data_IF_104013070858
#
_entry.id   IF_104013070858
#
_cell.length_a   1.000
_cell.length_b   1.000
_cell.length_c   1.000
_cell.angle_alpha   90.00
_cell.angle_beta   90.00
_cell.angle_gamma   90.00
#
_symmetry.space_group_name_H-M   'P 1'
#
loop_
_entity.id
_entity.type
_entity.pdbx_description
1 polymer ?
#
# COMPACT_ATOMS: atom_id res chain seq x y z
N UNK A 1 -33.29 18.34 94.82
CA UNK A 1 -33.92 19.53 93.73
C UNK A 1 -34.34 18.68 92.62
N UNK A 2 -35.12 18.25 92.22
CA UNK A 2 -35.52 18.10 90.74
C UNK A 2 -36.46 18.87 89.34
N UNK A 3 -35.07 18.69 88.71
CA UNK A 3 -35.50 19.85 87.81
C UNK A 3 -35.77 18.95 86.26
N UNK A 4 -36.20 18.18 86.19
CA UNK A 4 -37.01 17.75 84.62
C UNK A 4 -36.89 18.75 83.65
N UNK A 5 -36.42 18.42 82.71
CA UNK A 5 -36.39 19.49 81.46
C UNK A 5 -37.58 18.30 80.45
N UNK A 6 -38.84 18.89 80.09
CA UNK A 6 -39.62 18.75 79.55
C UNK A 6 -39.48 19.35 77.84
N UNK A 7 -38.25 18.33 77.21
CA UNK A 7 -38.68 18.88 75.81
C UNK A 7 -39.97 18.88 75.15
N UNK A 8 -40.13 20.14 74.56
CA UNK A 8 -41.45 20.11 73.86
C UNK A 8 -41.88 19.64 72.29
N UNK A 9 -42.64 18.72 72.42
CA UNK A 9 -43.16 17.72 70.86
C UNK A 9 -43.02 18.82 69.36
N UNK A 10 -43.36 20.00 69.45
CA UNK A 10 -42.50 20.81 68.74
C UNK A 10 -41.25 20.89 68.26
N UNK A 11 -40.35 20.66 68.95
CA UNK A 11 -38.71 20.75 68.77
C UNK A 11 -38.58 18.94 67.88
N UNK A 12 -39.30 18.50 68.12
CA UNK A 12 -39.48 16.95 67.89
C UNK A 12 -39.57 17.01 66.13
N UNK A 13 -40.54 17.49 65.90
CA UNK A 13 -41.10 17.42 64.59
C UNK A 13 -40.12 18.28 63.96
N UNK A 14 -40.06 19.39 64.06
CA UNK A 14 -39.01 20.42 63.54
C UNK A 14 -37.52 19.67 62.66
N UNK A 15 -37.04 18.86 63.61
CA UNK A 15 -35.65 17.78 63.52
C UNK A 15 -35.66 16.86 62.79
N UNK A 16 -37.12 15.98 62.16
CA UNK A 16 -37.51 14.81 61.71
C UNK A 16 -37.41 15.75 59.87
N UNK A 17 -38.26 16.74 59.81
CA UNK A 17 -38.40 17.46 58.86
C UNK A 17 -37.17 17.78 57.98
N UNK A 18 -35.75 18.35 58.16
CA UNK A 18 -34.78 18.61 58.12
C UNK A 18 -33.76 17.16 58.05
N UNK A 19 -34.26 16.23 58.05
CA UNK A 19 -33.40 14.89 57.63
C UNK A 19 -33.82 14.28 56.28
N UNK A 20 -35.67 14.34 56.19
CA UNK A 20 -35.71 14.18 54.44
C UNK A 20 -35.92 14.84 53.68
N UNK A 21 -35.32 16.44 54.03
CA UNK A 21 -34.87 16.89 52.56
C UNK A 21 -33.31 16.95 52.10
N UNK A 22 -32.60 16.17 52.37
CA UNK A 22 -31.05 16.10 52.30
C UNK A 22 -31.00 14.82 51.67
N UNK A 23 -32.21 13.64 51.17
CA UNK A 23 -31.79 12.61 50.72
C UNK A 23 -32.34 12.78 48.80
N UNK A 24 -32.84 13.54 48.45
CA UNK A 24 -33.40 13.88 47.30
C UNK A 24 -32.04 14.68 46.33
N UNK A 25 -31.02 14.71 46.33
CA UNK A 25 -29.91 15.73 46.23
C UNK A 25 -29.04 15.02 45.77
N UNK A 26 -29.00 13.62 45.89
CA UNK A 26 -28.03 12.85 45.28
C UNK A 26 -28.26 12.01 44.00
N UNK A 27 -28.89 12.57 43.59
CA UNK A 27 -29.06 11.42 41.95
C UNK A 27 -28.89 12.06 40.58
N UNK A 28 -28.26 13.42 40.56
CA UNK A 28 -27.93 14.23 39.26
C UNK A 28 -26.75 14.11 39.04
N UNK A 29 -25.30 12.63 39.10
CA UNK A 29 -24.16 12.69 38.55
C UNK A 29 -24.90 13.08 37.30
N UNK A 30 -23.73 14.61 36.65
CA UNK A 30 -24.19 14.26 35.24
C UNK A 30 -23.21 13.65 34.47
N UNK A 31 -24.40 12.56 33.69
CA UNK A 31 -23.44 11.52 32.79
C UNK A 31 -22.64 11.85 32.06
N UNK A 32 -21.04 12.03 32.52
CA UNK A 32 -20.29 12.65 30.96
C UNK A 32 -20.45 11.65 29.81
N UNK A 33 -21.51 12.22 29.57
CA UNK A 33 -21.74 11.36 27.93
C UNK A 33 -20.21 11.71 26.80
N UNK A 34 -19.58 10.99 27.52
CA UNK A 34 -18.28 10.64 26.11
C UNK A 34 -18.89 11.44 24.74
N UNK A 35 -18.82 12.72 24.96
CA UNK A 35 -19.33 13.47 23.42
C UNK A 35 -18.38 12.33 22.27
N UNK A 36 -19.05 11.49 21.64
CA UNK A 36 -18.27 10.64 20.70
C UNK A 36 -17.78 11.57 19.78
N UNK A 37 -15.97 11.39 20.17
CA UNK A 37 -15.41 12.60 18.87
C UNK A 37 -15.86 12.91 17.61
N UNK A 38 -16.29 13.15 16.95
CA UNK A 38 -17.24 13.28 15.68
C UNK A 38 -15.31 13.61 14.61
N UNK A 39 -14.84 12.04 14.61
CA UNK A 39 -13.56 12.25 13.28
C UNK A 39 -14.62 12.22 12.19
N UNK A 40 -13.64 12.60 11.66
CA UNK A 40 -13.10 13.75 11.21
C UNK A 40 -13.58 14.98 11.55
N UNK A 41 -12.82 15.52 12.62
CA UNK A 41 -12.98 16.81 12.97
C UNK A 41 -12.40 18.36 12.14
N UNK A 42 -10.97 17.85 11.63
CA UNK A 42 -10.00 18.17 10.80
C UNK A 42 -9.36 17.63 9.72
N UNK A 43 -8.89 18.27 9.00
CA UNK A 43 -8.53 17.42 7.20
C UNK A 43 -7.15 16.41 7.65
N UNK A 44 -7.81 15.41 7.17
CA UNK A 44 -7.02 14.19 7.29
C UNK A 44 -5.65 14.46 6.33
N UNK A 45 -4.23 13.88 6.63
CA UNK A 45 -3.18 14.01 5.48
C UNK A 45 -3.05 12.82 4.99
N UNK A 46 -3.41 12.56 3.72
CA UNK A 46 -2.57 10.91 3.44
C UNK A 46 -0.79 11.28 2.53
N UNK A 47 -0.21 10.60 3.05
CA UNK A 47 1.14 10.24 2.56
C UNK A 47 1.20 9.54 1.44
N UNK A 48 1.20 10.46 0.18
CA UNK A 48 1.78 9.45 -0.56
C UNK A 48 3.35 9.14 -0.75
N UNK A 49 4.39 8.30 -0.74
CA UNK A 49 5.17 7.60 -0.82
C UNK A 49 6.34 8.14 -2.57
N UNK A 50 5.56 8.49 -3.31
CA UNK A 50 6.05 8.61 -5.01
C UNK A 50 5.07 9.81 -5.95
N UNK A 51 5.77 10.31 -6.90
CA UNK A 51 4.68 11.33 -7.52
C UNK A 51 4.52 10.80 -9.20
N UNK A 52 3.78 11.28 -9.64
CA UNK A 52 2.91 10.70 -11.08
C UNK A 52 1.62 9.87 -10.61
N UNK A 53 1.81 8.74 -11.23
CA UNK A 53 0.44 8.06 -11.37
C UNK A 53 0.31 7.44 -9.83
N UNK A 54 1.03 7.48 -8.53
CA UNK A 54 1.37 7.47 -7.40
C UNK A 54 0.15 8.23 -6.44
N UNK A 55 0.98 9.82 -7.00
CA UNK A 55 -0.11 11.03 -7.33
C UNK A 55 -0.80 11.04 -7.30
N UNK A 56 -1.59 10.70 -8.29
CA UNK A 56 -2.67 10.80 -8.82
C UNK A 56 -3.52 9.79 -8.22
N UNK A 57 -3.42 8.43 -8.21
CA UNK A 57 -4.06 7.71 -7.25
C UNK A 57 -4.67 8.27 -5.54
N UNK A 58 -3.35 8.79 -5.23
CA UNK A 58 -3.12 9.35 -3.78
C UNK A 58 -4.80 10.47 -3.71
N UNK A 59 -4.94 11.42 -4.89
CA UNK A 59 -5.28 12.14 -4.97
C UNK A 59 -7.22 11.36 -4.92
N UNK A 60 -7.15 10.65 -5.98
CA UNK A 60 -8.32 9.80 -6.18
C UNK A 60 -9.07 9.31 -4.73
N UNK A 61 -8.29 8.69 -4.23
CA UNK A 61 -7.99 8.33 -2.60
C UNK A 61 -8.43 9.21 -2.03
N UNK A 62 -7.98 10.27 -1.63
CA UNK A 62 -8.63 11.25 -0.57
C UNK A 62 -9.39 11.64 -0.90
N UNK A 63 -10.21 11.65 -2.53
CA UNK A 63 -11.54 12.50 -2.90
C UNK A 63 -12.54 11.61 -2.65
N UNK A 64 -12.06 10.22 -2.96
CA UNK A 64 -13.52 9.26 -2.14
C UNK A 64 -13.43 8.63 -0.59
N UNK A 65 -12.18 9.23 -0.25
CA UNK A 65 -12.68 9.10 0.94
C UNK A 65 -13.36 10.03 1.91
N UNK A 66 -12.82 11.39 1.35
CA UNK A 66 -13.42 12.39 1.81
C UNK A 66 -14.49 12.42 1.98
N UNK A 67 -15.50 12.18 0.80
CA UNK A 67 -16.67 12.39 0.71
C UNK A 67 -17.50 10.95 1.62
N UNK A 68 -17.04 9.62 2.48
CA UNK A 68 -17.46 8.84 3.05
C UNK A 68 -17.53 9.32 4.47
N UNK A 69 -16.03 10.05 4.58
CA UNK A 69 -15.94 10.40 5.90
C UNK A 69 -16.68 11.24 6.37
N UNK A 70 -17.22 12.32 5.33
CA UNK A 70 -18.22 13.37 5.57
C UNK A 70 -16.64 14.77 5.47
N UNK A 71 -15.63 15.00 6.06
CA UNK A 71 -14.52 15.21 5.90
C UNK A 71 -13.44 15.91 4.74
N UNK A 72 -12.65 16.33 4.60
CA UNK A 72 -11.35 16.92 3.90
C UNK A 72 -10.17 16.41 4.20
N UNK A 73 -9.19 16.15 3.15
CA UNK A 73 -8.13 15.30 3.58
C UNK A 73 -7.27 16.07 2.16
N UNK A 74 -6.17 15.58 2.51
CA UNK A 74 -4.89 16.50 1.59
C UNK A 74 -3.75 15.44 1.40
N UNK A 75 -3.08 15.50 0.40
CA UNK A 75 -2.27 14.63 0.08
C UNK A 75 -0.71 15.46 -0.06
N UNK A 76 -0.10 14.81 0.95
CA UNK A 76 1.33 15.10 1.53
C UNK A 76 2.12 14.60 0.38
N UNK A 77 2.97 14.61 -0.38
CA UNK A 77 3.83 14.07 -1.37
C UNK A 77 5.22 14.26 -0.31
N UNK A 78 5.55 12.62 -0.07
CA UNK A 78 7.02 12.71 0.25
C UNK A 78 7.84 11.39 -0.24
N UNK A 79 8.63 12.27 -1.26
CA UNK A 79 9.55 11.44 -1.80
C UNK A 79 11.25 10.52 -1.20
N UNK A 80 11.18 9.69 -2.02
CA UNK A 80 12.61 9.26 -1.77
C UNK A 80 12.49 7.75 -0.83
N UNK A 81 14.07 7.47 -0.73
CA UNK A 81 14.17 6.00 0.08
C UNK A 81 13.34 4.58 -0.36
N UNK A 82 12.99 5.03 -2.07
CA UNK A 82 11.91 3.86 -2.11
C UNK A 82 10.59 3.69 -1.64
N UNK A 83 10.21 5.28 -1.34
CA UNK A 83 8.94 5.49 -0.46
C UNK A 83 9.53 4.98 1.25
N UNK A 84 10.16 4.88 1.58
CA UNK A 84 10.25 4.50 3.20
C UNK A 84 10.18 6.07 3.82
N UNK A 85 10.87 7.46 3.39
CA UNK A 85 10.84 8.68 3.75
C UNK A 85 9.57 8.87 4.29
N UNK A 86 8.20 8.37 3.59
CA UNK A 86 6.68 8.60 3.31
C UNK A 86 6.64 7.96 4.50
N UNK A 87 6.24 6.60 4.31
CA UNK A 87 6.13 5.79 5.08
C UNK A 87 6.45 5.60 6.64
N UNK A 88 7.53 6.14 6.71
CA UNK A 88 8.27 7.04 8.08
C UNK A 88 7.54 7.64 8.80
N UNK A 89 7.33 8.70 8.09
CA UNK A 89 6.77 9.45 8.24
C UNK A 89 5.67 9.48 8.95
N UNK A 90 4.48 8.13 8.09
CA UNK A 90 3.11 7.52 8.89
C UNK A 90 3.71 7.09 10.18
N UNK A 91 4.73 6.13 10.21
CA UNK A 91 5.10 5.29 11.33
C UNK A 91 5.27 5.97 12.87
N UNK A 92 5.93 7.29 12.51
CA UNK A 92 5.95 8.19 13.36
C UNK A 92 5.03 9.15 13.79
N UNK A 93 3.74 9.35 13.03
CA UNK A 93 2.70 10.41 13.37
C UNK A 93 1.76 9.52 14.62
N UNK A 94 1.16 10.31 15.14
CA UNK A 94 0.15 10.33 16.14
C UNK A 94 -0.99 9.70 15.62
N UNK A 95 -1.27 8.16 16.27
CA UNK A 95 -2.20 7.33 16.34
C UNK A 95 -3.32 7.91 16.54
N UNK A 96 -3.90 8.96 15.71
CA UNK A 96 -5.13 9.37 16.27
C UNK A 96 -6.14 9.87 14.64
N UNK A 97 -5.17 8.80 13.72
CA UNK A 97 -6.23 8.85 12.38
C UNK A 97 -6.31 10.31 11.33
N UNK A 98 -5.59 11.27 11.57
CA UNK A 98 -4.84 12.14 11.29
C UNK A 98 -4.29 12.39 10.19
N UNK A 99 -2.95 11.59 9.98
CA UNK A 99 -2.07 11.22 9.09
C UNK A 99 -2.18 9.85 9.22
N UNK A 100 -2.61 9.22 7.46
CA UNK A 100 -2.53 7.92 6.79
C UNK A 100 -1.52 7.88 5.96
N UNK A 101 -0.96 7.12 5.42
CA UNK A 101 -0.45 6.61 4.22
C UNK A 101 -1.01 5.53 2.97
N UNK A 102 -0.32 6.11 2.03
CA UNK A 102 -0.53 4.83 0.86
C UNK A 102 0.96 4.29 1.28
N UNK A 103 0.68 2.82 1.49
CA UNK A 103 2.11 1.37 1.51
C UNK A 103 1.72 1.43 -0.09
N UNK A 104 2.96 0.66 -0.86
CA UNK A 104 3.29 0.05 -1.91
C UNK A 104 4.17 -1.09 -2.00
N UNK A 105 3.86 -2.18 -2.66
CA UNK A 105 4.75 -3.32 -2.35
C UNK A 105 6.34 -2.77 -1.86
N UNK A 106 7.05 -2.16 -2.85
CA UNK A 106 8.49 -1.31 -2.51
C UNK A 106 8.74 -0.91 -1.01
N UNK A 107 7.86 0.00 -0.80
CA UNK A 107 8.23 0.41 0.44
C UNK A 107 8.12 -0.65 1.39
N UNK A 108 7.05 -1.44 1.82
CA UNK A 108 6.31 -2.17 2.34
C UNK A 108 6.90 -3.58 2.52
N UNK A 109 7.48 -4.60 1.27
CA UNK A 109 8.00 -5.36 1.02
C UNK A 109 9.29 -5.62 0.90
N UNK A 110 9.87 -4.56 -0.26
CA UNK A 110 11.30 -5.04 -0.63
C UNK A 110 12.01 -4.14 0.20
N UNK A 111 12.02 -2.71 -0.02
CA UNK A 111 12.83 -1.50 0.55
C UNK A 111 13.67 -2.22 1.98
N UNK A 112 12.66 -2.29 3.19
CA UNK A 112 12.91 -2.54 4.32
C UNK A 112 14.02 -3.74 4.56
N UNK A 113 13.90 -4.31 3.30
CA UNK A 113 15.27 -5.75 3.23
C UNK A 113 16.54 -5.06 2.68
N UNK A 114 16.26 -3.76 1.89
CA UNK A 114 17.70 -3.38 0.96
C UNK A 114 17.79 -1.97 2.20
N UNK A 115 17.32 -1.00 2.47
CA UNK A 115 17.42 -0.09 2.96
C UNK A 115 17.87 -0.12 4.89
N UNK A 116 18.96 0.15 4.96
CA UNK A 116 19.86 -0.33 6.45
C UNK A 116 19.09 0.26 7.56
N UNK A 117 18.24 1.57 7.14
CA UNK A 117 17.31 2.33 8.11
C UNK A 117 15.94 2.80 7.85
N UNK A 118 15.06 1.78 7.18
CA UNK A 118 13.88 2.31 6.33
C UNK A 118 12.84 3.09 7.64
N UNK A 119 13.13 3.38 9.48
CA UNK A 119 12.37 4.07 10.25
C UNK A 119 10.96 3.57 10.32
N UNK A 120 10.86 2.32 10.05
CA UNK A 120 9.95 1.74 10.10
C UNK A 120 10.06 0.03 10.55
N UNK A 121 9.10 -0.96 11.32
CA UNK A 121 9.02 -1.97 10.95
C UNK A 121 7.54 -2.11 10.66
N UNK A 122 7.34 -2.97 9.50
CA UNK A 122 6.23 -3.11 8.74
C UNK A 122 5.39 -4.51 9.54
N UNK A 123 5.79 -4.69 10.15
CA UNK A 123 5.17 -5.96 11.08
C UNK A 123 4.33 -5.06 12.26
N UNK A 124 5.21 -4.11 12.67
CA UNK A 124 4.73 -3.14 13.89
C UNK A 124 4.15 -2.04 14.10
N UNK A 125 4.62 -1.16 12.96
CA UNK A 125 4.93 0.14 12.99
C UNK A 125 3.68 0.42 12.07
N UNK A 126 1.98 -0.25 12.01
CA UNK A 126 1.31 0.14 10.93
C UNK A 126 0.25 -0.69 11.52
N UNK A 127 -0.76 0.01 11.72
CA UNK A 127 -2.64 -0.19 11.37
C UNK A 127 -2.46 -0.28 9.86
N UNK A 128 -3.26 -1.77 9.24
CA UNK A 128 -3.48 -1.70 8.29
C UNK A 128 -4.91 -1.44 7.56
N UNK A 129 -5.22 -0.56 6.74
CA UNK A 129 -6.77 -0.42 6.69
C UNK A 129 -7.61 -1.24 5.21
N UNK A 130 -6.42 -1.49 4.39
CA UNK A 130 -7.04 -2.44 3.28
C UNK A 130 -6.25 -2.07 2.03
N UNK A 131 -6.26 -3.00 1.00
CA UNK A 131 -5.62 -3.38 -0.04
C UNK A 131 -6.35 -2.17 -0.98
N UNK A 132 -6.02 -1.47 -1.69
CA UNK A 132 -7.09 -0.89 -2.51
C UNK A 132 -6.75 -1.68 -4.05
N UNK A 133 -5.78 -1.38 -4.60
CA UNK A 133 -5.41 -2.10 -5.70
C UNK A 133 -4.41 -3.30 -6.03
N UNK A 134 -4.55 -3.78 -7.45
CA UNK A 134 -2.97 -4.59 -7.70
C UNK A 134 -2.99 -4.29 -8.73
N UNK A 135 -1.30 -4.13 -9.34
CA UNK A 135 -0.95 -3.83 -10.66
C UNK A 135 0.00 -4.97 -11.08
N UNK A 136 -0.07 -5.83 -12.20
CA UNK A 136 0.55 -6.84 -12.73
C UNK A 136 1.86 -5.98 -13.85
N UNK A 137 2.72 -6.92 -13.75
CA UNK A 137 3.94 -6.81 -14.26
C UNK A 137 3.50 -7.05 -15.80
N UNK A 138 4.39 -6.62 -16.40
CA UNK A 138 4.69 -7.04 -18.34
C UNK A 138 5.96 -7.54 -18.35
N UNK A 139 6.58 -8.37 -18.78
CA UNK A 139 7.66 -8.61 -19.39
C UNK A 139 7.82 -8.16 -20.88
N UNK A 140 7.94 -7.04 -21.35
CA UNK A 140 8.55 -6.15 -22.27
C UNK A 140 9.80 -6.22 -22.83
N UNK A 141 10.39 -6.36 -24.38
CA UNK A 141 11.41 -6.67 -24.77
C UNK A 141 11.12 -5.85 -26.21
N UNK A 142 12.74 -5.42 -26.20
CA UNK A 142 12.86 -4.48 -28.08
C UNK A 142 12.38 -5.23 -28.92
N UNK A 143 12.04 -4.72 -29.52
CA UNK A 143 11.51 -5.38 -30.84
C UNK A 143 12.18 -6.16 -31.70
N UNK A 144 13.68 -5.31 -31.33
CA UNK A 144 15.08 -5.66 -32.33
C UNK A 144 15.57 -6.67 -31.67
N UNK A 145 15.12 -7.63 -30.77
CA UNK A 145 15.59 -9.02 -30.68
C UNK A 145 15.27 -9.85 -31.17
N UNK A 146 13.68 -9.53 -31.91
CA UNK A 146 13.08 -10.29 -32.95
C UNK A 146 12.28 -11.42 -32.45
N UNK A 147 12.10 -11.64 -30.82
CA UNK A 147 11.56 -13.07 -30.28
C UNK A 147 10.10 -12.39 -29.99
N UNK A 148 9.32 -13.60 -30.18
CA UNK A 148 7.74 -13.24 -29.74
C UNK A 148 7.35 -14.53 -28.99
N UNK A 149 8.14 -14.54 -28.21
CA UNK A 149 7.62 -15.90 -26.96
C UNK A 149 8.51 -15.97 -25.83
N UNK A 150 7.89 -16.34 -24.66
CA UNK A 150 9.11 -16.07 -23.19
C UNK A 150 9.81 -17.18 -23.73
N UNK A 151 9.23 -18.39 -24.76
CA UNK A 151 10.44 -19.56 -24.60
C UNK A 151 11.43 -18.79 -25.44
N UNK A 152 11.34 -18.08 -26.73
CA UNK A 152 12.79 -17.72 -27.84
C UNK A 152 13.57 -16.59 -27.14
N UNK A 153 12.85 -15.95 -26.15
CA UNK A 153 13.84 -14.66 -25.70
C UNK A 153 14.31 -15.85 -24.46
N UNK A 154 13.86 -16.30 -23.26
CA UNK A 154 15.22 -17.51 -22.80
C UNK A 154 16.22 -18.27 -23.65
N UNK A 155 15.68 -18.26 -24.31
CA UNK A 155 16.88 -19.66 -25.73
C UNK A 155 17.52 -18.82 -25.98
N UNK A 156 17.31 -17.27 -26.71
CA UNK A 156 18.39 -16.51 -26.69
C UNK A 156 19.08 -15.49 -25.48
N UNK A 157 18.53 -15.93 -24.65
CA UNK A 157 19.35 -15.19 -23.16
C UNK A 157 20.21 -16.05 -22.73
N UNK A 158 19.98 -17.18 -22.91
CA UNK A 158 21.03 -18.31 -23.21
C UNK A 158 22.42 -18.75 -23.97
N UNK A 159 21.79 -18.39 -25.11
CA UNK A 159 22.61 -18.44 -26.10
C UNK A 159 23.70 -17.97 -25.99
N UNK A 160 23.64 -16.57 -25.16
CA UNK A 160 24.62 -15.32 -25.08
C UNK A 160 24.68 -14.79 -23.20
N UNK A 161 25.10 -15.25 -22.58
CA UNK A 161 25.03 -15.12 -21.20
C UNK A 161 25.91 -13.96 -20.86
N UNK A 162 25.26 -12.77 -20.13
CA UNK A 162 26.00 -11.86 -19.78
C UNK A 162 26.06 -10.53 -20.61
N UNK A 163 25.37 -11.43 -21.83
CA UNK A 163 25.53 -10.04 -23.14
C UNK A 163 24.04 -9.14 -23.63
N UNK A 164 23.15 -9.34 -23.03
CA UNK A 164 21.86 -8.96 -22.74
C UNK A 164 21.73 -8.11 -21.50
N UNK A 165 21.54 -6.84 -21.37
CA UNK A 165 21.08 -5.64 -20.65
C UNK A 165 19.68 -5.49 -20.08
N UNK A 166 19.01 -5.83 -18.76
CA UNK A 166 17.89 -5.34 -18.56
C UNK A 166 18.24 -3.88 -17.83
N UNK A 167 16.48 -3.84 -17.92
CA UNK A 167 16.34 -2.39 -17.05
C UNK A 167 15.63 -2.30 -15.73
N UNK A 168 15.45 -1.25 -14.84
CA UNK A 168 14.49 -1.16 -14.20
C UNK A 168 14.94 0.49 -13.46
N UNK A 169 13.51 0.64 -13.20
CA UNK A 169 13.48 1.99 -12.33
C UNK A 169 14.05 2.42 -11.09
N UNK A 170 15.38 1.66 -10.88
CA UNK A 170 16.31 2.35 -9.42
C UNK A 170 16.67 0.60 -9.28
N UNK A 171 17.81 0.39 -8.33
CA UNK A 171 18.16 -0.63 -7.54
C UNK A 171 17.19 -0.87 -6.39
N UNK A 172 16.74 -1.95 -6.18
CA UNK A 172 16.36 -2.73 -5.60
C UNK A 172 14.26 -2.09 -4.98
N UNK A 173 14.15 -1.65 -6.07
CA UNK A 173 12.61 -1.54 -6.44
C UNK A 173 12.02 -3.18 -6.86
N UNK A 174 10.41 -3.30 -7.29
CA UNK A 174 9.94 -4.39 -7.36
C UNK A 174 10.54 -4.71 -8.71
N UNK A 175 10.56 -3.90 -9.77
CA UNK A 175 10.47 -4.06 -11.16
C UNK A 175 12.07 -4.86 -11.05
N UNK A 176 12.90 -4.43 -10.41
CA UNK A 176 14.30 -4.74 -10.49
C UNK A 176 14.08 -6.44 -9.79
N UNK A 177 13.52 -6.83 -8.79
CA UNK A 177 14.01 -7.60 -8.14
C UNK A 177 12.59 -8.77 -8.61
N UNK A 178 11.74 -8.32 -9.57
CA UNK A 178 11.28 -9.50 -10.28
C UNK A 178 12.11 -9.62 -11.50
N UNK A 179 12.63 -8.91 -12.12
CA UNK A 179 13.50 -9.63 -13.29
C UNK A 179 14.78 -10.37 -12.73
N UNK A 180 15.04 -9.82 -11.82
CA UNK A 180 16.50 -10.89 -11.14
C UNK A 180 15.98 -12.31 -10.51
N UNK A 181 14.46 -12.31 -10.01
CA UNK A 181 14.13 -13.67 -9.76
C UNK A 181 13.84 -13.99 -10.92
N UNK A 182 13.24 -13.57 -12.57
CA UNK A 182 13.01 -14.22 -13.26
C UNK A 182 14.05 -15.06 -13.81
N UNK A 183 15.42 -14.43 -13.96
CA UNK A 183 16.42 -14.17 -14.13
C UNK A 183 17.16 -15.63 -13.87
N UNK A 184 16.39 -15.54 -12.64
CA UNK A 184 17.25 -17.28 -11.67
C UNK A 184 16.65 -18.10 -11.83
N UNK A 185 15.36 -18.29 -11.85
CA UNK A 185 14.27 -18.96 -11.66
C UNK A 185 14.13 -19.44 -13.36
N UNK A 186 14.78 -19.37 -14.72
CA UNK A 186 14.79 -19.43 -15.52
C UNK A 186 16.11 -19.59 -16.13
N UNK A 187 17.38 -19.08 -15.54
CA UNK A 187 19.15 -19.72 -15.51
C UNK A 187 19.41 -18.52 -16.40
N UNK A 188 18.98 -17.48 -17.18
CA UNK A 188 19.55 -16.63 -17.70
C UNK A 188 20.70 -15.33 -16.98
N UNK A 189 21.80 -15.03 -17.24
CA UNK A 189 22.32 -14.38 -16.78
C UNK A 189 22.64 -12.90 -17.50
N UNK A 190 22.14 -12.18 -17.38
CA UNK A 190 21.84 -10.56 -17.85
C UNK A 190 22.72 -9.18 -16.50
N UNK A 191 22.96 -8.34 -17.31
CA UNK A 191 23.32 -6.61 -16.62
C UNK A 191 22.26 -6.00 -16.27
N UNK A 192 22.47 -5.85 -14.82
CA UNK A 192 21.29 -4.92 -14.69
C UNK A 192 21.76 -3.23 -15.26
N UNK A 193 20.70 -2.41 -16.07
CA UNK A 193 21.19 -1.28 -15.77
C UNK A 193 19.94 -0.23 -15.01
N UNK A 194 20.03 0.32 -14.47
CA UNK A 194 19.42 0.87 -13.21
C UNK A 194 19.07 2.58 -13.82
N UNK A 195 18.01 3.03 -13.85
CA UNK A 195 17.77 4.18 -14.72
C UNK A 195 16.87 5.03 -13.05
N UNK A 196 16.75 6.18 -13.65
CA UNK A 196 15.84 6.87 -12.37
C UNK A 196 14.20 6.58 -12.15
N UNK A 197 13.45 6.49 -13.60
CA UNK A 197 11.98 6.78 -14.12
C UNK A 197 11.58 5.08 -14.75
N UNK A 198 10.50 4.67 -14.79
CA UNK A 198 10.10 3.86 -15.69
C UNK A 198 10.04 4.33 -17.37
N UNK A 199 9.71 5.49 -17.45
CA UNK A 199 9.99 5.93 -18.73
C UNK A 199 11.02 6.64 -19.11
N UNK A 200 12.37 6.61 -18.59
CA UNK A 200 13.19 6.59 -18.70
C UNK A 200 14.07 5.07 -19.26
N UNK A 201 13.70 4.06 -18.52
CA UNK A 201 13.71 2.93 -18.95
C UNK A 201 13.33 2.49 -20.11
N UNK A 202 12.22 2.92 -20.60
CA UNK A 202 11.46 2.61 -21.52
C UNK A 202 12.15 3.22 -22.60
N UNK A 203 12.65 4.13 -22.55
CA UNK A 203 13.05 5.17 -23.97
C UNK A 203 14.33 4.23 -23.82
N UNK A 204 15.16 3.51 -23.44
CA UNK A 204 16.31 2.50 -23.05
C UNK A 204 16.00 1.26 -23.84
N UNK A 205 15.13 0.79 -23.81
CA UNK A 205 14.51 -0.63 -24.60
C UNK A 205 14.22 0.40 -26.03
N UNK A 206 13.27 1.42 -26.27
CA UNK A 206 13.19 1.62 -27.58
C UNK A 206 14.23 1.95 -28.35
N UNK A 207 15.10 2.28 -27.91
CA UNK A 207 16.85 2.82 -28.36
C UNK A 207 17.64 1.24 -28.24
N UNK A 208 17.06 0.55 -28.27
CA UNK A 208 17.77 -1.13 -27.59
C UNK A 208 19.28 -1.09 -26.60
N UNK A 209 19.76 0.19 -25.83
CA UNK A 209 20.38 0.04 -25.34
C UNK A 209 20.25 -0.92 -23.43
N UNK A 210 18.54 -1.02 -23.66
CA UNK A 210 18.51 -2.21 -22.78
C UNK A 210 17.71 -3.24 -23.67
N UNK A 211 17.45 -4.14 -23.31
CA UNK A 211 17.34 -5.67 -24.15
C UNK A 211 15.45 -5.63 -23.74
N UNK A 212 15.55 -6.19 -22.15
CA UNK A 212 13.92 -5.73 -22.11
C UNK A 212 13.77 -5.60 -20.42
N UNK A 213 12.85 -5.36 -19.78
CA UNK A 213 12.46 -5.28 -18.62
C UNK A 213 10.90 -5.53 -17.96
N UNK A 214 10.97 -5.82 -16.24
CA UNK A 214 9.73 -6.30 -16.45
C UNK A 214 9.10 -4.55 -15.81
N UNK A 215 8.18 -4.00 -15.96
CA UNK A 215 7.15 -2.73 -16.39
C UNK A 215 5.80 -3.31 -15.89
N UNK A 216 5.54 -2.10 -15.19
CA UNK A 216 4.43 -1.68 -14.47
C UNK A 216 3.47 -2.25 -16.29
N UNK A 217 2.21 -3.01 -16.13
CA UNK A 217 1.19 -3.03 -17.28
C UNK A 217 0.66 -1.36 -17.61
N UNK A 218 0.46 -0.60 -16.60
CA UNK A 218 -0.62 0.43 -16.56
C UNK A 218 1.15 1.92 -17.23
N UNK A 219 1.89 1.35 -16.91
CA UNK A 219 3.75 2.00 -17.63
C UNK A 219 3.60 2.10 -18.96
N UNK A 220 3.44 0.63 -19.49
CA UNK A 220 4.02 0.08 -20.79
C UNK A 220 2.97 -0.17 -22.05
N UNK A 221 1.56 -0.13 -21.66
CA UNK A 221 0.31 -0.24 -22.54
C UNK A 221 0.97 0.53 -23.82
N UNK A 222 0.07 2.15 -22.92
CA UNK A 222 0.34 2.64 -24.41
C UNK A 222 1.30 2.32 -25.68
N UNK A 223 3.00 2.08 -25.57
CA UNK A 223 3.84 1.81 -25.91
C UNK A 223 4.11 0.16 -26.74
N UNK A 224 3.20 -0.76 -25.77
CA UNK A 224 2.96 -2.29 -26.67
C UNK A 224 2.00 -1.81 -27.53
N UNK A 225 0.79 -1.18 -27.47
CA UNK A 225 -0.21 -1.05 -28.26
C UNK A 225 0.29 -0.34 -29.50
N UNK A 226 1.04 0.67 -29.42
CA UNK A 226 2.19 1.38 -30.74
C UNK A 226 3.36 0.80 -31.45
N UNK A 227 3.45 -0.49 -30.56
CA UNK A 227 4.40 -1.45 -31.14
C UNK A 227 5.96 -1.09 -30.74
N UNK A 228 5.93 -0.14 -30.02
CA UNK A 228 7.51 0.62 -29.66
C UNK A 228 7.90 -0.29 -29.13
N UNK A 229 7.15 -1.57 -27.67
CA UNK A 229 7.94 -2.45 -27.14
C UNK A 229 6.82 -3.67 -27.66
N UNK A 230 7.63 -4.69 -27.17
CA UNK A 230 7.19 -5.85 -27.58
C UNK A 230 6.90 -6.89 -26.19
N UNK A 231 5.54 -7.31 -25.86
CA UNK A 231 4.99 -7.62 -24.80
C UNK A 231 4.76 -9.38 -24.73
N UNK A 232 5.80 -10.19 -23.54
CA UNK A 232 5.82 -11.69 -23.74
C UNK A 232 5.06 -12.21 -22.80
N UNK A 233 4.71 -11.87 -21.73
CA UNK A 233 4.23 -12.28 -20.78
C UNK A 233 3.59 -11.37 -19.74
N UNK A 234 2.73 -11.18 -19.27
CA UNK A 234 2.49 -10.72 -17.69
C UNK A 234 2.22 -11.58 -16.54
N UNK A 235 2.93 -10.93 -15.05
CA UNK A 235 3.02 -11.68 -13.99
C UNK A 235 1.61 -12.13 -13.53
N UNK A 236 1.55 -13.04 -12.38
CA UNK A 236 0.30 -13.87 -12.13
C UNK A 236 -0.04 -15.22 -12.55
N UNK A 237 -1.27 -15.67 -12.17
CA UNK A 237 -1.69 -17.47 -12.92
C UNK A 237 -2.57 -16.63 -14.61
N UNK A 238 -3.06 -15.89 -14.25
CA UNK A 238 -3.89 -15.00 -15.87
C UNK A 238 -3.93 -14.23 -16.52
N UNK A 239 -4.05 -14.08 -17.33
CA UNK A 239 -3.80 -12.46 -18.33
C UNK A 239 -4.29 -11.38 -17.72
N UNK A 240 -3.86 -10.18 -17.86
CA UNK A 240 -4.23 -8.81 -17.57
C UNK A 240 -5.31 -8.58 -18.77
N UNK A 241 -6.27 -8.05 -18.07
CA UNK A 241 -7.25 -7.75 -18.64
C UNK A 241 -7.32 -6.42 -19.81
N UNK A 242 -6.15 -5.53 -19.04
CA UNK A 242 -5.92 -4.82 -20.24
C UNK A 242 -5.23 -4.78 -21.39
N UNK A 243 -4.33 -6.47 -21.27
CA UNK A 243 -3.20 -6.88 -22.42
C UNK A 243 -3.88 -8.45 -22.85
N UNK A 244 -5.23 -8.66 -23.28
CA UNK A 244 -5.41 -10.01 -23.36
C UNK A 244 -4.67 -10.90 -24.02
N UNK A 245 -4.51 -10.34 -25.41
CA UNK A 245 -3.68 -11.03 -26.17
C UNK A 245 -2.05 -11.67 -25.86
N UNK A 246 -1.20 -10.86 -24.50
CA UNK A 246 -0.67 -10.91 -24.05
C UNK A 246 -0.61 -12.34 -22.70
N UNK A 247 0.01 -13.28 -22.97
CA UNK A 247 -0.23 -14.63 -22.09
C UNK A 247 0.25 -14.41 -20.65
N UNK A 248 -0.22 -15.28 -19.68
CA UNK A 248 0.48 -15.11 -18.20
C UNK A 248 1.62 -15.51 -18.20
N UNK A 249 3.01 -15.49 -17.30
CA UNK A 249 3.82 -16.46 -16.86
C UNK A 249 3.74 -17.91 -17.07
N UNK A 250 2.63 -18.10 -16.30
CA UNK A 250 2.07 -19.54 -16.06
C UNK A 250 1.67 -20.16 -17.03
N UNK A 251 0.70 -19.59 -18.05
CA UNK A 251 0.55 -19.88 -19.28
C UNK A 251 1.59 -20.00 -20.57
N UNK A 252 2.36 -19.21 -20.21
CA UNK A 252 3.78 -19.20 -21.01
C UNK A 252 4.55 -20.53 -20.54
N UNK A 253 4.42 -21.73 -19.58
CA UNK A 253 4.94 -22.41 -18.92
C UNK A 253 6.08 -22.49 -17.80
N UNK A 254 6.01 -21.57 -17.49
CA UNK A 254 7.42 -21.04 -16.46
C UNK A 254 6.33 -20.97 -14.62
N UNK A 255 6.89 -21.51 -14.12
CA UNK A 255 5.97 -21.32 -12.45
C UNK A 255 7.15 -20.61 -12.07
N UNK A 256 7.07 -19.22 -12.18
CA UNK A 256 8.13 -18.39 -11.60
C UNK A 256 6.97 -17.64 -10.94
N UNK A 257 7.59 -17.54 -9.58
CA UNK A 257 6.52 -16.38 -8.46
C UNK A 257 7.03 -15.20 -8.49
N UNK A 258 6.37 -13.90 -9.04
CA UNK A 258 6.31 -12.57 -9.18
C UNK A 258 5.08 -11.95 -8.26
N UNK A 259 5.73 -11.41 -7.43
CA UNK A 259 4.35 -10.83 -7.03
C UNK A 259 3.93 -9.81 -7.47
N UNK A 260 2.57 -9.93 -7.53
CA UNK A 260 1.70 -8.34 -8.31
C UNK A 260 2.17 -7.11 -7.05
N UNK A 261 2.14 -6.20 -8.12
CA UNK A 261 2.45 -4.92 -7.23
C UNK A 261 1.33 -4.46 -6.38
N UNK A 262 1.47 -4.05 -4.69
CA UNK A 262 0.22 -3.70 -3.93
C UNK A 262 0.27 -2.06 -3.92
N UNK A 263 -0.82 -1.63 -3.98
CA UNK A 263 -1.18 -0.32 -3.33
C UNK A 263 -2.25 -0.58 -2.14
N UNK A 264 -2.06 0.05 -1.41
CA UNK A 264 -3.49 -0.45 0.24
C UNK A 264 -3.09 0.55 1.21
N UNK A 265 -3.40 0.96 1.80
CA UNK A 265 -3.93 2.30 2.63
C UNK A 265 -2.93 1.59 4.24
N UNK A 266 -2.31 2.32 4.71
CA UNK A 266 -1.84 1.84 6.48
C UNK A 266 -2.13 3.52 6.97
N UNK A 267 -1.83 3.01 8.68
CA UNK A 267 -2.23 4.26 9.50
C UNK A 267 -1.14 3.60 10.50
N UNK A 268 -0.32 4.91 11.62
CA UNK A 268 0.56 4.60 12.74
C UNK A 268 -0.48 3.27 13.31
N UNK A 269 0.43 2.80 14.16
CA UNK A 269 0.17 1.22 14.92
C UNK A 269 -0.64 2.08 16.09
N UNK A 270 -1.40 1.25 16.95
CA UNK A 270 -2.21 1.67 17.61
C UNK A 270 -3.52 2.74 17.35
N UNK A 271 -4.34 2.45 16.17
CA UNK A 271 -5.10 3.41 16.06
C UNK A 271 -5.96 2.96 17.31
N UNK A 272 -7.41 3.80 17.92
CA UNK A 272 -8.32 3.90 18.52
C UNK A 272 -9.00 2.74 17.78
N UNK A 273 -9.52 1.80 18.39
CA UNK A 273 -10.86 1.11 17.38
C UNK A 273 -11.72 1.85 16.56
N UNK A 274 -12.35 3.11 16.94
CA UNK A 274 -13.55 3.67 16.57
C UNK A 274 -12.84 4.52 15.32
N UNK A 275 -11.98 5.25 15.21
CA UNK A 275 -11.24 5.67 14.31
C UNK A 275 -10.28 4.48 12.98
N UNK A 276 -10.48 3.32 13.60
CA UNK A 276 -10.21 2.00 13.13
C UNK A 276 -11.21 2.15 11.76
N UNK A 277 -12.81 1.82 12.43
CA UNK A 277 -13.60 1.36 12.13
C UNK A 277 -14.19 2.09 11.03
N UNK A 278 -13.90 3.71 11.12
CA UNK A 278 -14.17 4.79 10.31
C UNK A 278 -13.63 4.47 9.38
N UNK A 279 -12.10 4.69 9.30
CA UNK A 279 -10.89 4.53 8.17
C UNK A 279 -10.86 3.47 7.02
N UNK A 280 -11.10 2.71 7.72
CA UNK A 280 -11.18 0.91 6.77
C UNK A 280 -12.64 0.72 6.42
N UNK A 281 -13.63 1.40 7.19
CA UNK A 281 -14.87 1.69 6.27
C UNK A 281 -15.29 2.49 5.25
N UNK A 282 -14.11 3.40 5.46
CA UNK A 282 -14.24 4.54 4.46
C UNK A 282 -13.33 3.88 2.89
N UNK A 283 -12.03 3.40 3.51
CA UNK A 283 -11.61 2.25 2.31
C UNK A 283 -12.24 1.26 1.49
N UNK A 284 -13.30 0.58 2.57
CA UNK A 284 -14.08 -0.31 1.76
C UNK A 284 -15.09 0.41 1.01
N UNK A 285 -15.71 1.23 1.08
CA UNK A 285 -16.76 2.10 0.52
C UNK A 285 -15.56 2.23 -0.91
N UNK A 286 -15.06 3.62 -0.61
CA UNK A 286 -14.42 3.64 -1.76
C UNK A 286 -14.15 2.54 -2.94
N UNK A 287 -13.50 1.57 -2.28
CA UNK A 287 -13.03 0.33 -3.28
C UNK A 287 -14.34 -0.66 -3.93
N UNK A 288 -15.46 0.04 -3.50
CA UNK A 288 -16.84 -0.69 -3.81
C UNK A 288 -17.05 -0.11 -4.64
N UNK A 289 -16.71 1.25 -4.74
CA UNK A 289 -17.45 2.24 -5.68
C UNK A 289 -16.89 1.98 -6.91
N UNK A 290 -18.06 1.73 -7.89
CA UNK A 290 -17.96 1.71 -9.38
C UNK A 290 -17.05 2.77 -9.83
N UNK A 291 -17.29 4.31 -10.00
CA UNK A 291 -16.31 5.08 -10.40
C UNK A 291 -15.02 4.96 -10.24
N UNK A 292 -14.70 4.33 -8.94
CA UNK A 292 -13.38 4.76 -7.81
C UNK A 292 -12.29 3.34 -9.09
N UNK A 293 -13.16 2.26 -9.18
CA UNK A 293 -12.78 1.26 -10.11
C UNK A 293 -12.50 1.24 -11.15
N UNK A 294 -13.59 2.01 -11.87
CA UNK A 294 -12.90 2.62 -13.46
C UNK A 294 -12.11 3.42 -13.76
N UNK A 295 -12.05 4.34 -12.20
CA UNK A 295 -10.47 5.05 -12.38
C UNK A 295 -9.30 4.16 -12.20
N UNK A 296 -9.50 3.33 -11.29
CA UNK A 296 -8.32 1.93 -11.12
C UNK A 296 -8.19 1.48 -12.34
N UNK A 297 -9.16 0.96 -12.72
CA UNK A 297 -8.94 0.60 -14.11
C UNK A 297 -8.33 0.98 -15.81
N UNK A 298 -8.86 1.99 -15.65
CA UNK A 298 -8.43 3.08 -16.61
C UNK A 298 -6.54 3.73 -16.32
N UNK A 299 -6.05 3.29 -15.20
CA UNK A 299 -5.12 3.55 -14.57
C UNK A 299 -4.06 2.35 -15.01
N UNK A 300 -5.05 1.13 -15.26
CA UNK A 300 -4.27 -0.13 -15.74
C UNK A 300 -4.12 -1.16 -14.40
N UNK A 301 -4.77 -0.38 -13.58
CA UNK A 301 -4.97 -1.47 -12.33
C UNK A 301 -5.88 -2.51 -12.04
N UNK A 302 -5.41 -3.40 -11.33
CA UNK A 302 -6.95 -4.28 -11.05
C UNK A 302 -7.47 -4.08 -9.42
N UNK A 303 -9.05 -3.20 -9.65
CA UNK A 303 -9.41 -3.03 -8.32
C UNK A 303 -9.31 -4.05 -7.15
N UNK A 304 -8.94 -3.67 -5.86
CA UNK A 304 -8.79 -4.92 -4.78
C UNK A 304 -9.97 -4.02 -3.69
N UNK A 305 -10.52 -5.04 -3.01
CA UNK A 305 -11.04 -5.14 -2.00
C UNK A 305 -10.87 -6.21 -0.62
N UNK A 306 -9.69 -5.91 -0.30
CA UNK A 306 -9.13 -6.97 0.55
C UNK A 306 -8.80 -6.56 1.82
N UNK A 307 -9.60 -6.67 3.01
CA UNK A 307 -9.35 -6.18 4.19
C UNK A 307 -7.85 -6.01 5.09
N UNK A 308 -7.87 -5.24 6.14
CA UNK A 308 -6.61 -4.52 6.93
C UNK A 308 -6.36 -5.54 7.17
N UNK A 309 -6.76 -6.83 7.71
CA UNK A 309 -6.10 -7.65 8.50
C UNK A 309 -5.58 -8.95 7.28
N UNK A 310 -6.28 -8.69 6.21
CA UNK A 310 -5.78 -9.79 5.19
C UNK A 310 -4.23 -9.24 4.59
N UNK A 311 -4.69 -7.65 4.19
CA UNK A 311 -3.80 -6.92 3.71
C UNK A 311 -2.24 -7.03 4.28
N UNK A 312 -2.07 -7.26 5.92
CA UNK A 312 -1.15 -7.07 6.40
C UNK A 312 -0.69 -8.87 6.17
N UNK A 313 -1.43 -9.76 6.25
CA UNK A 313 -1.11 -10.83 5.99
C UNK A 313 -0.25 -11.39 4.24
N UNK A 314 -0.54 -10.79 3.30
CA UNK A 314 0.12 -10.23 2.48
C UNK A 314 1.13 -9.49 2.58
N UNK A 315 1.46 -8.44 2.97
CA UNK A 315 2.45 -7.96 3.13
C UNK A 315 3.59 -9.06 3.86
N UNK A 316 2.86 -9.31 4.97
CA UNK A 316 4.24 -10.16 5.34
C UNK A 316 4.57 -11.48 4.32
N UNK A 317 3.97 -11.77 3.76
CA UNK A 317 4.37 -12.80 2.95
C UNK A 317 5.35 -12.65 2.11
N UNK A 318 5.12 -11.52 1.45
CA UNK A 318 5.96 -11.11 0.20
C UNK A 318 6.95 -10.47 0.49
N UNK A 319 6.84 -9.84 2.01
CA UNK A 319 8.44 -9.05 2.69
C UNK A 319 9.09 -10.45 3.09
N UNK A 320 8.86 -11.73 3.62
CA UNK A 320 9.42 -12.72 3.68
C UNK A 320 9.86 -13.27 2.41
N UNK A 321 9.25 -13.18 1.37
CA UNK A 321 10.27 -13.36 0.21
C UNK A 321 10.85 -12.30 -0.57
N UNK A 322 10.75 -11.10 -0.47
CA UNK A 322 11.61 -10.11 -0.95
C UNK A 322 12.90 -10.53 -0.07
N UNK A 323 12.80 -10.66 1.33
CA UNK A 323 13.89 -10.78 2.05
C UNK A 323 14.97 -12.04 1.91
N UNK A 324 14.44 -13.28 1.06
CA UNK A 324 15.29 -14.10 0.55
C UNK A 324 16.15 -13.76 -0.66
N UNK A 325 14.83 -13.05 -1.19
CA UNK A 325 15.54 -12.42 -2.45
C UNK A 325 17.08 -11.46 -2.63
N UNK A 326 16.47 -10.40 -1.62
CA UNK A 326 17.62 -9.68 -1.10
C UNK A 326 19.24 -9.94 -0.76
N UNK A 327 18.99 -11.59 -0.06
CA UNK A 327 20.36 -12.29 -0.17
C UNK A 327 20.33 -12.73 -0.66
N UNK A 328 20.11 -13.38 -1.49
CA UNK A 328 20.69 -13.43 -3.17
C UNK A 328 21.76 -12.76 -3.24
N UNK A 329 20.60 -11.76 -3.98
CA UNK A 329 21.38 -10.31 -4.87
C UNK A 329 22.68 -10.13 -4.32
N UNK A 330 22.95 -9.64 -2.57
CA UNK A 330 23.78 -9.19 -1.93
C UNK A 330 25.13 -10.63 -1.99
N UNK A 331 24.75 -11.47 -2.18
CA UNK A 331 25.63 -12.35 -2.20
C UNK A 331 26.42 -13.03 -3.67
N UNK A 332 25.43 -12.58 -4.46
CA UNK A 332 26.53 -12.38 -5.63
C UNK A 332 27.54 -11.76 -5.84
N UNK A 333 28.45 -11.63 -6.23
CA UNK A 333 29.86 -11.30 -6.67
C UNK A 333 29.03 -10.42 -7.88
N UNK A 334 29.60 -8.84 -7.88
CA UNK A 334 29.57 -8.08 -8.91
C UNK A 334 30.26 -8.34 -9.83
#
# INVERSE_FOLDING_TARGET
>A
MNTSNKISRRTATLRLAAMAGGAASLGALPSLAFAQSSFPERPITLIAPFGGAVDFLARQIALHMAKTLNGSMIVDVKLGGSGTIGLSAVARAAPDGYTIGMGTSTALTSAPHLIKNPGYDVNKSFTYLGLIQTTRQVLVVSPALGVNTVAEFIALAKSKPGKLNFGSSGIGNSIHLAAEQFNADVGIQAVHVPYKTGPETDAAIIAGDVHYAWQSVPSSIALINAGRTKALAVTGETRDPALPNVPSIKEAGYNVLLPEQLFGMVAPANLPPDVYAKLSGAVKAMTSDPEFQAIVRKGGGSPSHVSGVDFSKIVARDSKLWGVLSKRLNSSPN
#
